data_IF_249920841164
#
_entry.id   IF_249920841164
#
_cell.length_a   1.000
_cell.length_b   1.000
_cell.length_c   1.000
_cell.angle_alpha   90.00
_cell.angle_beta   90.00
_cell.angle_gamma   90.00
#
_symmetry.space_group_name_H-M   'P 1'
#
loop_
_entity.id
_entity.type
_entity.pdbx_description
1 polymer ?
#
# COMPACT_ATOMS: atom_id res chain seq x y z
N UNK A 1 -27.87 29.43 43.06
CA UNK A 1 -26.64 28.85 43.29
C UNK A 1 -27.00 27.29 43.23
N UNK A 2 -28.52 27.42 43.01
CA UNK A 2 -29.19 25.87 43.49
C UNK A 2 -29.37 25.72 41.80
N UNK A 3 -29.01 26.33 40.87
CA UNK A 3 -28.82 25.64 39.29
C UNK A 3 -27.87 24.74 38.99
N UNK A 4 -26.35 25.40 39.32
CA UNK A 4 -24.87 24.82 39.79
C UNK A 4 -25.45 23.36 40.04
N UNK A 5 -25.47 23.19 41.41
CA UNK A 5 -25.50 21.88 42.45
C UNK A 5 -26.28 21.09 41.74
N UNK A 6 -27.49 21.11 40.87
CA UNK A 6 -27.91 20.08 40.22
C UNK A 6 -27.47 19.77 38.88
N UNK A 7 -26.65 20.17 38.71
CA UNK A 7 -26.10 20.13 37.01
C UNK A 7 -24.81 19.21 37.89
N UNK A 8 -24.36 19.54 38.80
CA UNK A 8 -23.26 18.58 39.33
C UNK A 8 -23.54 17.83 39.61
N UNK A 9 -25.30 17.58 40.29
CA UNK A 9 -25.16 16.12 40.96
C UNK A 9 -25.35 14.78 39.71
N UNK A 10 -25.86 15.53 38.34
CA UNK A 10 -26.53 15.06 37.58
C UNK A 10 -25.59 14.55 36.88
N UNK A 11 -24.65 15.10 37.09
CA UNK A 11 -22.81 14.52 35.92
C UNK A 11 -22.05 13.63 36.61
N UNK A 12 -22.08 13.92 38.20
CA UNK A 12 -21.64 12.60 38.99
C UNK A 12 -22.41 11.17 39.37
N UNK A 13 -23.57 11.38 38.69
CA UNK A 13 -24.33 10.31 38.62
C UNK A 13 -24.23 9.65 37.15
N UNK A 14 -23.79 10.21 36.39
CA UNK A 14 -24.21 10.02 34.74
C UNK A 14 -22.06 9.28 34.91
N UNK A 15 -21.73 9.79 35.19
CA UNK A 15 -19.80 9.07 35.36
C UNK A 15 -19.61 8.07 36.01
N UNK A 16 -20.68 7.79 37.30
CA UNK A 16 -20.72 6.50 38.04
C UNK A 16 -21.55 5.39 37.31
N UNK A 17 -22.61 5.91 36.25
CA UNK A 17 -23.15 4.60 35.67
C UNK A 17 -22.37 4.14 34.52
N UNK A 18 -21.36 5.29 33.62
CA UNK A 18 -21.00 5.00 32.80
C UNK A 18 -19.35 3.78 33.56
N UNK A 19 -19.07 4.63 34.86
CA UNK A 19 -17.88 3.48 34.76
C UNK A 19 -18.31 2.13 35.61
N UNK A 20 -19.47 1.92 36.00
CA UNK A 20 -20.63 0.82 36.38
C UNK A 20 -20.38 -0.16 34.31
N UNK A 21 -21.06 0.73 33.46
CA UNK A 21 -21.14 0.19 32.14
C UNK A 21 -19.61 -0.53 32.22
N UNK A 22 -18.97 0.05 31.96
CA UNK A 22 -17.61 -0.02 31.64
C UNK A 22 -16.72 -1.09 32.35
N UNK A 23 -16.95 -1.03 33.64
CA UNK A 23 -16.89 -2.19 34.34
C UNK A 23 -16.80 -3.51 34.36
N UNK A 24 -18.55 -3.91 33.55
CA UNK A 24 -19.80 -4.68 33.22
C UNK A 24 -18.98 -5.16 32.09
N UNK A 25 -18.39 -4.20 31.23
CA UNK A 25 -18.38 -4.73 29.50
C UNK A 25 -16.73 -5.35 29.85
N UNK A 26 -15.56 -4.64 31.11
CA UNK A 26 -14.41 -5.51 30.95
C UNK A 26 -14.12 -6.95 31.83
N UNK A 27 -15.32 -6.59 32.41
CA UNK A 27 -15.80 -8.62 33.31
C UNK A 27 -16.26 -9.41 32.11
N UNK A 28 -17.33 -9.13 31.01
CA UNK A 28 -17.45 -9.65 29.73
C UNK A 28 -17.08 -10.04 28.83
N UNK A 29 -16.20 -9.24 28.22
CA UNK A 29 -15.46 -9.41 26.93
C UNK A 29 -14.11 -8.94 27.28
N UNK A 30 -13.52 -8.98 28.35
CA UNK A 30 -11.82 -8.70 29.05
C UNK A 30 -11.41 -7.05 28.91
N UNK A 31 -10.13 -6.72 29.01
CA UNK A 31 -9.74 -5.75 29.05
C UNK A 31 -9.78 -5.03 28.26
N UNK A 32 -9.79 -3.79 27.91
CA UNK A 32 -9.41 -3.37 26.97
C UNK A 32 -10.04 -2.76 25.80
N UNK A 33 -11.62 -3.70 25.51
CA UNK A 33 -12.97 -3.83 24.64
C UNK A 33 -12.97 -2.61 24.57
N UNK A 34 -13.25 -1.70 25.87
CA UNK A 34 -13.66 0.14 25.59
C UNK A 34 -12.24 0.45 26.15
N UNK A 35 -11.77 1.92 25.50
CA UNK A 35 -10.59 1.97 25.41
C UNK A 35 -10.77 3.84 25.38
N UNK A 36 -10.71 4.98 26.02
CA UNK A 36 -10.23 6.34 25.53
C UNK A 36 -9.55 6.46 24.70
N UNK A 37 -10.22 7.07 23.45
CA UNK A 37 -9.20 7.18 22.45
C UNK A 37 -7.94 8.03 22.53
N UNK A 38 -7.69 9.16 23.67
CA UNK A 38 -6.74 10.10 24.21
C UNK A 38 -5.71 9.13 24.69
N UNK A 39 -5.88 7.76 24.67
CA UNK A 39 -4.61 6.62 25.43
C UNK A 39 -3.61 6.69 24.79
N UNK A 40 -4.05 6.13 23.38
CA UNK A 40 -3.70 5.77 22.23
C UNK A 40 -3.02 6.68 21.10
N UNK A 41 -3.21 8.06 21.15
CA UNK A 41 -2.90 9.40 20.44
C UNK A 41 -1.27 9.70 19.93
N UNK A 42 -0.16 8.83 20.39
CA UNK A 42 1.06 8.55 19.83
C UNK A 42 1.26 7.86 19.08
N UNK A 43 0.96 6.02 19.39
CA UNK A 43 1.48 5.29 18.49
C UNK A 43 1.33 5.43 16.98
N UNK A 44 2.68 5.45 16.19
CA UNK A 44 2.89 5.79 15.08
C UNK A 44 2.35 4.09 14.53
N UNK A 45 1.55 4.35 13.35
CA UNK A 45 1.08 3.07 12.61
C UNK A 45 2.18 2.63 12.03
N UNK A 46 2.92 1.43 12.44
CA UNK A 46 3.80 0.78 11.23
C UNK A 46 3.49 0.91 9.86
N UNK A 47 4.51 0.98 9.07
CA UNK A 47 4.45 0.71 7.71
C UNK A 47 5.65 0.00 7.08
N UNK A 48 5.36 -0.63 5.94
CA UNK A 48 6.44 -0.92 4.73
C UNK A 48 6.55 -0.27 3.57
N UNK A 49 7.64 0.42 3.60
CA UNK A 49 8.08 1.30 2.25
C UNK A 49 7.57 0.97 1.36
N UNK A 50 7.41 1.43 0.27
CA UNK A 50 6.88 1.27 -1.40
C UNK A 50 8.14 0.85 -1.91
N UNK A 51 9.25 1.41 -1.61
CA UNK A 51 9.99 1.63 -3.13
C UNK A 51 10.73 2.84 -3.57
N UNK A 52 9.25 3.37 -3.71
CA UNK A 52 9.26 4.94 -3.95
C UNK A 52 8.97 5.50 -2.92
N UNK A 53 10.22 6.71 -3.17
CA UNK A 53 10.60 8.14 -1.97
C UNK A 53 8.98 8.79 -2.34
N UNK A 54 8.66 9.49 -2.81
CA UNK A 54 7.69 10.01 -3.36
C UNK A 54 6.27 9.94 -2.79
N UNK A 55 5.80 8.20 -3.12
CA UNK A 55 4.93 7.62 -3.03
C UNK A 55 5.08 7.47 -1.02
N UNK A 56 6.17 7.18 -0.47
CA UNK A 56 6.34 6.86 0.95
C UNK A 56 5.70 8.39 1.49
N UNK A 57 6.03 9.38 1.08
CA UNK A 57 5.92 10.95 1.37
C UNK A 57 4.31 11.16 1.16
N UNK A 58 3.94 10.50 -0.14
CA UNK A 58 2.41 10.67 -0.08
C UNK A 58 1.97 10.13 -0.13
N UNK A 59 1.74 8.91 1.16
CA UNK A 59 0.91 8.26 1.96
C UNK A 59 1.42 9.03 3.53
N UNK A 60 1.67 9.87 3.71
CA UNK A 60 2.06 10.36 4.83
C UNK A 60 2.45 9.71 6.15
N UNK A 61 2.87 8.35 5.88
CA UNK A 61 3.80 7.56 7.21
C UNK A 61 4.84 6.67 6.85
N UNK A 62 5.09 6.91 5.33
CA UNK A 62 6.55 6.23 5.57
C UNK A 62 6.59 5.06 4.85
N UNK A 63 4.90 4.85 4.00
CA UNK A 63 4.57 3.17 3.36
C UNK A 63 3.12 3.18 3.67
N UNK A 64 3.22 1.89 3.03
CA UNK A 64 1.23 1.32 3.28
C UNK A 64 1.65 1.18 4.64
N UNK A 65 0.56 0.83 5.51
CA UNK A 65 -0.25 1.04 6.36
C UNK A 65 -0.15 -0.86 6.83
N UNK A 66 0.66 -0.96 8.04
CA UNK A 66 0.44 -2.61 8.17
C UNK A 66 -0.56 -3.00 9.06
N UNK A 67 -1.78 -4.13 9.28
CA UNK A 67 -2.90 -4.57 9.58
C UNK A 67 -4.06 -3.76 9.13
N UNK A 68 -3.89 -3.36 7.51
CA UNK A 68 -4.50 -3.10 7.20
C UNK A 68 -4.97 -3.28 5.59
N UNK A 69 -5.98 -3.04 4.63
CA UNK A 69 -6.26 -3.85 3.26
C UNK A 69 -5.98 -2.85 2.72
N UNK A 70 -5.12 -2.67 1.59
CA UNK A 70 -4.98 -1.23 0.50
C UNK A 70 -5.11 -2.18 -1.04
N UNK A 71 -5.66 -1.42 -1.68
CA UNK A 71 -6.44 -1.50 -3.35
C UNK A 71 -5.11 -1.14 -4.14
N UNK A 72 -4.19 -1.67 -5.04
CA UNK A 72 -3.95 -1.04 -5.88
C UNK A 72 -4.36 -1.04 -7.30
N UNK A 73 -4.92 -0.12 -8.04
CA UNK A 73 -5.71 -0.30 -9.23
C UNK A 73 -4.91 0.34 -10.12
N UNK A 74 -5.13 0.19 -11.96
CA UNK A 74 -4.90 0.83 -12.55
C UNK A 74 -5.22 0.07 -14.33
N UNK A 75 -4.74 0.38 -15.03
CA UNK A 75 -4.45 -0.22 -16.67
C UNK A 75 -3.89 -1.26 -16.79
N UNK A 76 -3.97 -2.22 -17.63
CA UNK A 76 -2.63 -3.49 -17.79
C UNK A 76 -1.44 -2.43 -18.21
N UNK A 77 -0.32 -3.05 -17.65
CA UNK A 77 1.18 -2.48 -18.08
C UNK A 77 1.53 -1.08 -17.26
N UNK A 78 0.54 -1.17 -16.29
CA UNK A 78 0.81 0.10 -15.24
C UNK A 78 1.47 0.45 -14.05
N UNK A 79 2.50 -1.25 -14.19
CA UNK A 79 2.69 -1.15 -12.49
C UNK A 79 2.94 -1.70 -11.82
N UNK A 80 1.40 -2.40 -11.50
CA UNK A 80 0.80 -3.08 -10.01
C UNK A 80 1.40 -3.78 -9.56
N UNK A 81 1.76 -4.81 -10.50
CA UNK A 81 2.25 -5.99 -10.17
C UNK A 81 3.97 -5.91 -9.46
N UNK A 82 4.94 -4.69 -10.42
CA UNK A 82 6.19 -4.37 -9.86
C UNK A 82 6.16 -3.61 -8.49
N UNK A 83 5.21 -2.40 -8.47
CA UNK A 83 5.06 -1.71 -7.45
C UNK A 83 5.15 -2.44 -5.99
N UNK A 84 4.10 -3.97 -6.37
CA UNK A 84 4.21 -4.45 -5.03
C UNK A 84 5.08 -5.49 -4.77
N UNK A 85 5.34 -5.86 -5.66
CA UNK A 85 6.89 -6.86 -5.28
C UNK A 85 7.79 -5.92 -5.32
N UNK A 86 8.02 -4.48 -5.54
CA UNK A 86 9.13 -4.01 -4.77
C UNK A 86 8.63 -3.38 -2.78
N UNK A 87 7.19 -3.52 -2.73
CA UNK A 87 6.92 -3.41 -1.08
C UNK A 87 7.42 -5.04 -0.91
N UNK A 88 7.22 -6.04 -1.48
CA UNK A 88 7.61 -7.60 -0.87
C UNK A 88 9.03 -7.51 -0.74
N UNK A 89 9.86 -7.26 -1.24
CA UNK A 89 11.38 -6.67 -1.66
C UNK A 89 11.63 -5.74 -0.26
N UNK A 90 10.76 -4.66 0.41
CA UNK A 90 10.85 -4.07 1.21
C UNK A 90 11.00 -4.70 2.45
N UNK A 91 9.42 -5.03 2.55
CA UNK A 91 9.04 -6.16 3.98
C UNK A 91 10.48 -7.43 4.11
N UNK A 92 10.56 -8.27 3.02
CA UNK A 92 11.62 -9.14 3.59
C UNK A 92 13.29 -8.54 3.55
N UNK A 93 13.61 -7.15 3.53
CA UNK A 93 14.76 -6.35 4.04
C UNK A 93 14.24 -6.09 5.24
N UNK A 94 13.39 -5.62 5.70
CA UNK A 94 12.89 -5.63 7.29
C UNK A 94 12.81 -6.90 8.30
N UNK A 95 13.08 -8.04 7.75
CA UNK A 95 13.26 -8.95 8.02
C UNK A 95 11.81 -9.71 8.27
N UNK A 96 10.62 -9.10 7.18
CA UNK A 96 9.49 -9.63 6.99
C UNK A 96 8.95 -11.14 6.64
N UNK A 97 8.04 -11.71 6.64
CA UNK A 97 7.64 -13.02 5.81
C UNK A 97 6.53 -12.67 4.90
N UNK A 98 7.01 -12.99 3.87
CA UNK A 98 6.05 -12.05 2.23
C UNK A 98 5.62 -13.62 1.85
N UNK A 99 3.92 -13.14 1.66
CA UNK A 99 3.37 -14.34 0.89
C UNK A 99 2.41 -13.42 -0.60
N UNK A 100 2.40 -14.10 -1.51
CA UNK A 100 1.66 -13.88 -2.81
C UNK A 100 0.58 -14.83 -3.30
N UNK A 101 -0.24 -14.28 -3.60
CA UNK A 101 -1.32 -15.21 -4.00
C UNK A 101 -1.20 -14.71 -5.62
N UNK A 102 -1.06 -15.68 -6.05
CA UNK A 102 -0.88 -15.75 -8.33
C UNK A 102 -2.27 -16.39 -8.48
N UNK A 103 -3.23 -15.55 -8.54
CA UNK A 103 -4.36 -16.32 -9.21
C UNK A 103 -4.61 -15.66 -11.00
N UNK A 104 -3.54 -15.03 -11.70
CA UNK A 104 -3.46 -15.01 -12.69
C UNK A 104 -2.20 -15.67 -13.18
N UNK A 105 -1.77 -16.27 -12.74
CA UNK A 105 -0.52 -17.58 -13.08
C UNK A 105 0.45 -16.95 -14.01
N UNK A 106 0.53 -15.84 -13.44
CA UNK A 106 1.59 -14.50 -14.05
C UNK A 106 2.88 -13.85 -13.66
N UNK A 107 3.05 -14.55 -12.35
CA UNK A 107 4.08 -14.05 -11.60
C UNK A 107 5.81 -15.12 -12.00
N UNK A 108 6.67 -14.24 -12.53
CA UNK A 108 7.42 -14.16 -13.07
C UNK A 108 9.03 -14.24 -11.87
N UNK A 109 9.35 -15.45 -11.35
CA UNK A 109 10.24 -15.61 -10.18
C UNK A 109 11.60 -15.09 -10.80
N UNK A 110 12.46 -14.72 -11.81
CA UNK A 110 13.29 -14.08 -12.48
C UNK A 110 13.45 -12.41 -12.53
N UNK A 111 11.97 -11.92 -12.56
CA UNK A 111 11.38 -10.39 -13.00
C UNK A 111 11.76 -10.12 -11.49
N UNK A 112 10.65 -10.79 -10.16
CA UNK A 112 10.68 -10.32 -8.95
C UNK A 112 12.38 -10.49 -8.14
N UNK A 113 13.43 -11.49 -8.75
CA UNK A 113 14.39 -11.11 -7.74
C UNK A 113 15.22 -10.26 -8.42
N UNK A 114 14.84 -10.23 -9.63
CA UNK A 114 15.41 -8.45 -10.67
C UNK A 114 15.27 -7.22 -9.12
N UNK A 115 14.19 -7.29 -8.97
CA UNK A 115 13.36 -6.33 -8.26
C UNK A 115 13.81 -6.29 -6.61
N UNK A 116 14.57 -7.42 -6.08
CA UNK A 116 15.00 -7.33 -4.87
C UNK A 116 14.41 -8.60 -3.98
N UNK A 117 13.58 -8.96 -4.67
CA UNK A 117 12.68 -10.09 -3.65
C UNK A 117 13.62 -11.48 -3.69
N UNK A 118 13.09 -11.87 -2.19
CA UNK A 118 14.48 -13.34 -2.15
C UNK A 118 13.22 -14.30 -2.63
N UNK A 119 13.22 -14.70 -3.78
CA UNK A 119 12.37 -16.08 -3.91
C UNK A 119 12.43 -17.07 -3.40
N UNK A 120 13.40 -17.43 -2.62
CA UNK A 120 13.33 -18.62 -1.88
C UNK A 120 12.87 -18.55 -0.38
N UNK A 121 12.39 -17.26 -0.37
CA UNK A 121 11.50 -17.04 1.13
C UNK A 121 10.02 -16.69 0.73
N UNK A 122 9.88 -16.31 -0.65
CA UNK A 122 8.11 -15.99 -0.87
C UNK A 122 7.55 -17.23 -0.82
N UNK A 123 6.48 -17.24 -0.20
CA UNK A 123 5.32 -17.55 -0.37
C UNK A 123 4.48 -17.86 -1.06
N UNK A 124 4.46 -18.63 -2.29
CA UNK A 124 3.41 -18.43 -3.53
C UNK A 124 2.73 -19.75 -3.36
N UNK A 125 0.67 -19.40 -3.70
CA UNK A 125 -0.30 -19.86 -3.89
C UNK A 125 -0.23 -19.32 -5.28
N UNK A 126 -0.97 -20.30 -5.75
CA UNK A 126 -1.69 -20.76 -7.19
C UNK A 126 -3.02 -21.58 -7.17
N UNK A 127 -4.32 -20.63 -6.69
CA UNK A 127 -5.82 -21.22 -6.55
C UNK A 127 -5.86 -21.56 -7.89
N UNK A 128 -6.66 -22.47 -7.77
CA UNK A 128 -8.07 -23.01 -9.25
C UNK A 128 -9.27 -21.90 -9.20
N UNK A 129 -9.84 -21.31 -7.89
CA UNK A 129 -10.66 -20.51 -7.74
C UNK A 129 -10.69 -19.42 -7.02
N UNK A 130 -11.58 -18.65 -6.55
CA UNK A 130 -11.73 -17.44 -6.09
C UNK A 130 -12.06 -17.78 -4.78
N UNK A 131 -12.79 -18.70 -4.31
CA UNK A 131 -12.71 -19.26 -2.57
C UNK A 131 -11.49 -19.74 -2.77
N UNK A 132 -11.24 -20.75 -2.91
CA UNK A 132 -9.79 -21.39 -2.51
C UNK A 132 -8.94 -20.18 -2.12
N UNK A 133 -8.32 -19.12 -3.24
CA UNK A 133 -7.64 -18.27 -2.96
C UNK A 133 -7.98 -17.41 -1.93
N UNK A 134 -8.90 -16.87 -1.79
CA UNK A 134 -9.80 -15.79 -0.66
C UNK A 134 -9.40 -17.08 0.90
N UNK A 135 -9.65 -17.80 0.81
CA UNK A 135 -9.51 -19.31 2.17
C UNK A 135 -8.48 -19.16 2.51
N UNK A 136 -7.31 -19.32 1.72
CA UNK A 136 -6.08 -19.17 1.66
C UNK A 136 -4.95 -17.97 2.38
N UNK A 137 -6.08 -17.15 1.72
CA UNK A 137 -5.69 -15.39 2.13
C UNK A 137 -6.10 -15.73 3.77
N UNK A 138 -7.14 -15.97 4.34
CA UNK A 138 -7.65 -16.12 5.69
C UNK A 138 -6.64 -16.88 6.92
N UNK A 139 -6.38 -17.91 5.94
CA UNK A 139 -5.57 -18.72 7.14
C UNK A 139 -4.77 -18.27 6.81
N UNK A 140 -3.57 -18.07 6.22
CA UNK A 140 -2.22 -17.22 6.34
C UNK A 140 -2.19 -15.43 7.10
N UNK A 141 -3.37 -14.77 6.83
CA UNK A 141 -3.30 -13.89 7.78
C UNK A 141 -3.92 -14.09 8.95
N UNK A 142 -4.66 -15.02 9.40
CA UNK A 142 -5.01 -15.73 10.91
C UNK A 142 -3.97 -16.22 11.73
N UNK A 143 -3.28 -16.67 11.16
CA UNK A 143 -1.78 -17.47 11.31
C UNK A 143 -1.21 -16.42 12.19
N UNK A 144 -0.94 -14.94 11.87
CA UNK A 144 0.50 -14.49 12.18
C UNK A 144 1.37 -14.42 11.78
N UNK A 145 1.52 -15.20 10.96
CA UNK A 145 3.38 -15.70 10.67
C UNK A 145 3.65 -14.98 9.36
N UNK A 146 2.81 -14.07 8.83
CA UNK A 146 3.04 -12.96 7.50
C UNK A 146 2.55 -11.68 8.13
N UNK A 147 3.54 -11.07 7.34
CA UNK A 147 3.88 -9.51 7.26
C UNK A 147 3.19 -8.76 6.40
N UNK A 148 3.47 -9.25 4.83
CA UNK A 148 2.65 -8.75 3.57
C UNK A 148 1.94 -9.97 3.01
N UNK A 149 0.91 -9.73 2.70
CA UNK A 149 0.09 -10.50 1.30
C UNK A 149 -0.41 -9.66 0.28
N UNK A 150 0.03 -10.36 -0.83
CA UNK A 150 -0.39 -9.76 -2.23
C UNK A 150 -1.58 -11.21 -2.75
N UNK A 151 -2.44 -10.33 -3.03
CA UNK A 151 -3.20 -10.76 -4.05
C UNK A 151 -3.15 -10.28 -5.59
N UNK A 152 -2.88 -11.07 -6.50
CA UNK A 152 -3.11 -10.20 -8.37
C UNK A 152 -3.94 -11.65 -8.57
N UNK A 153 -4.81 -11.61 -9.19
CA UNK A 153 -5.66 -9.89 -9.17
C UNK A 153 -7.10 -10.07 -8.94
N UNK A 154 -7.59 -9.51 -8.24
CA UNK A 154 -8.71 -9.20 -7.94
C UNK A 154 -9.90 -10.03 -8.80
N UNK A 155 -9.68 -9.85 -9.90
CA UNK A 155 -10.12 -9.67 -11.36
C UNK A 155 -10.19 -11.41 -11.83
N UNK A 156 -9.19 -11.96 -11.55
CA UNK A 156 -8.83 -13.14 -11.80
C UNK A 156 -9.57 -14.27 -10.78
N UNK A 157 -10.03 -13.61 -9.52
CA UNK A 157 -10.50 -14.41 -8.98
C UNK A 157 -12.39 -14.79 -8.90
N UNK A 158 -11.98 -16.09 -9.63
CA UNK A 158 -13.45 -16.29 -10.42
C UNK A 158 -14.16 -17.12 -9.48
N UNK A 159 -15.45 -16.98 -9.32
CA UNK A 159 -16.30 -17.90 -8.50
C UNK A 159 -16.07 -19.42 -9.30
N UNK A 160 -16.45 -20.31 -7.92
CA UNK A 160 -16.45 -22.22 -8.61
C UNK A 160 -17.28 -22.15 -9.07
N UNK A 161 -18.71 -21.89 -8.76
CA UNK A 161 -19.71 -22.39 -9.64
C UNK A 161 -19.80 -21.25 -10.87
N UNK A 162 -18.96 -20.41 -11.27
CA UNK A 162 -18.95 -20.16 -12.45
C UNK A 162 -17.78 -20.44 -13.43
N UNK A 163 -16.75 -21.45 -13.16
CA UNK A 163 -15.68 -22.32 -13.40
C UNK A 163 -16.90 -23.69 -13.56
N UNK A 164 -17.64 -24.06 -13.15
CA UNK A 164 -18.14 -25.27 -13.05
C UNK A 164 -19.64 -25.50 -13.85
N UNK A 165 -19.90 -23.97 -14.20
CA UNK A 165 -20.80 -23.69 -14.80
C UNK A 165 -20.63 -24.08 -16.63
N UNK A 166 -21.80 -24.04 -17.41
CA UNK A 166 -22.31 -24.28 -18.72
C UNK A 166 -21.41 -22.65 -19.19
N UNK A 167 -20.98 -22.78 -20.55
CA UNK A 167 -20.43 -21.26 -21.81
C UNK A 167 -21.87 -20.62 -22.06
N UNK A 168 -21.73 -19.84 -21.47
CA UNK A 168 -23.12 -18.98 -21.49
C UNK A 168 -23.80 -18.79 -20.24
N UNK A 169 -23.62 -19.53 -19.06
CA UNK A 169 -24.39 -18.98 -18.19
C UNK A 169 -24.36 -17.71 -17.33
N UNK A 170 -25.10 -16.88 -16.79
CA UNK A 170 -25.23 -15.90 -16.35
C UNK A 170 -25.21 -15.70 -15.06
N UNK A 171 -23.94 -15.73 -14.43
CA UNK A 171 -23.46 -15.94 -13.34
C UNK A 171 -23.18 -14.27 -12.31
N UNK A 172 -24.08 -13.64 -12.73
CA UNK A 172 -24.28 -12.47 -11.96
C UNK A 172 -24.40 -12.08 -11.02
N UNK A 173 -22.62 -10.87 -10.61
CA UNK A 173 -22.67 -10.63 -9.12
C UNK A 173 -22.08 -11.50 -7.98
N UNK A 174 -21.75 -12.85 -8.71
CA UNK A 174 -21.12 -13.93 -7.43
C UNK A 174 -19.61 -13.49 -6.85
N UNK A 175 -18.62 -12.79 -7.62
CA UNK A 175 -17.57 -12.33 -7.72
C UNK A 175 -17.68 -11.39 -6.68
N UNK A 176 -18.97 -10.40 -6.62
CA UNK A 176 -19.03 -9.16 -5.54
C UNK A 176 -19.30 -9.77 -4.10
N UNK A 177 -20.42 -10.94 -4.51
CA UNK A 177 -21.27 -11.61 -3.27
C UNK A 177 -19.72 -12.09 -2.20
N UNK A 178 -18.87 -13.19 -3.00
CA UNK A 178 -17.29 -14.11 -2.42
C UNK A 178 -16.38 -12.69 -1.72
N UNK A 179 -16.23 -11.39 -2.58
CA UNK A 179 -15.43 -10.46 -2.26
C UNK A 179 -16.27 -9.94 -0.70
N UNK A 180 -17.72 -9.78 -0.79
CA UNK A 180 -17.97 -8.86 0.42
C UNK A 180 -17.94 -10.36 1.65
N UNK A 181 -18.18 -11.29 1.53
CA UNK A 181 -18.13 -12.11 2.37
C UNK A 181 -16.59 -12.42 2.79
N UNK A 182 -15.56 -12.51 2.00
CA UNK A 182 -14.22 -13.22 2.41
C UNK A 182 -13.86 -11.65 2.98
N UNK A 183 -14.01 -10.47 2.50
CA UNK A 183 -13.29 -9.12 3.25
C UNK A 183 -14.39 -8.69 4.66
N UNK A 184 -15.54 -9.25 4.72
CA UNK A 184 -15.73 -9.64 6.08
C UNK A 184 -15.50 -10.56 7.07
N UNK A 185 -14.46 -10.96 6.57
CA UNK A 185 -13.89 -12.53 7.73
C UNK A 185 -12.72 -11.75 7.79
N UNK A 186 -11.79 -11.41 6.75
CA UNK A 186 -10.04 -11.22 6.84
C UNK A 186 -10.11 -9.96 7.19
N UNK A 187 -10.88 -8.84 7.40
CA UNK A 187 -10.65 -7.89 7.81
C UNK A 187 -10.12 -7.57 9.39
N UNK A 188 -11.02 -8.22 10.72
CA UNK A 188 -10.39 -8.39 12.26
C UNK A 188 -9.32 -9.12 12.33
N UNK A 189 -8.93 -10.37 11.38
CA UNK A 189 -7.77 -10.84 11.06
C UNK A 189 -6.64 -10.34 10.58
N UNK A 190 -6.80 -9.31 9.65
CA UNK A 190 -5.62 -8.46 9.60
C UNK A 190 -5.24 -7.37 10.24
N UNK A 191 -6.02 -7.01 11.16
CA UNK A 191 -6.12 -6.35 12.01
C UNK A 191 -5.17 -6.86 13.39
N UNK A 192 -5.63 -8.18 13.83
CA UNK A 192 -5.04 -8.64 14.71
C UNK A 192 -4.02 -8.92 14.47
N UNK A 193 -3.18 -9.59 13.01
CA UNK A 193 -2.08 -10.41 12.82
C UNK A 193 -1.13 -9.07 12.13
N UNK A 194 -1.21 -7.52 12.25
CA UNK A 194 -0.55 -6.66 11.55
C UNK A 194 -0.21 -6.88 10.67
N UNK A 195 -0.74 -7.81 9.59
CA UNK A 195 -0.21 -8.23 8.39
C UNK A 195 -1.03 -6.94 6.97
N UNK A 196 -0.13 -6.78 6.20
CA UNK A 196 -0.43 -6.10 5.50
C UNK A 196 -0.98 -6.81 4.45
N UNK A 197 -2.25 -6.43 4.06
CA UNK A 197 -3.02 -7.54 2.44
C UNK A 197 -3.30 -5.87 1.70
N UNK A 198 -2.64 -6.35 0.09
CA UNK A 198 -2.57 -5.58 -0.75
C UNK A 198 -3.78 -6.67 -1.72
N UNK A 199 -4.59 -6.03 -2.24
CA UNK A 199 -5.13 -6.48 -3.37
C UNK A 199 -4.84 -5.71 -4.58
N UNK A 200 -4.30 -6.57 -5.75
CA UNK A 200 -3.99 -5.70 -6.68
C UNK A 200 -5.56 -6.08 -8.09
N UNK A 201 -5.66 -5.17 -8.39
CA UNK A 201 -7.03 -4.78 -9.12
C UNK A 201 -7.36 -4.53 -10.44
N UNK A 202 -8.10 -4.87 -11.39
CA UNK A 202 -8.26 -3.82 -12.63
C UNK A 202 -9.60 -3.21 -13.14
N UNK A 203 -9.32 -2.20 -14.10
CA UNK A 203 -10.04 -1.21 -14.42
C UNK A 203 -11.07 -1.68 -14.88
N UNK A 204 -12.76 -1.87 -14.70
CA UNK A 204 -13.66 -1.76 -16.08
C UNK A 204 -14.29 -0.81 -15.98
N UNK A 205 -14.99 -0.71 -17.27
CA UNK A 205 -15.73 0.55 -17.68
C UNK A 205 -17.54 -0.05 -17.64
N UNK A 206 -17.96 1.07 -16.86
CA UNK A 206 -19.62 0.57 -16.83
C UNK A 206 -20.52 1.48 -18.00
N UNK A 207 -21.03 0.36 -18.85
CA UNK A 207 -21.51 0.81 -20.30
C UNK A 207 -22.75 2.45 -19.35
N UNK A 208 -23.13 3.07 -20.06
CA UNK A 208 -24.22 3.99 -20.26
C UNK A 208 -23.94 5.05 -19.13
N UNK A 209 -22.59 5.31 -18.46
CA UNK A 209 -22.64 6.22 -17.45
C UNK A 209 -22.29 7.74 -18.72
N UNK A 210 -23.58 8.55 -18.36
CA UNK A 210 -23.80 9.91 -19.49
C UNK A 210 -22.65 10.73 -18.52
N UNK A 211 -22.88 10.96 -16.91
CA UNK A 211 -22.01 11.86 -16.02
C UNK A 211 -21.03 11.05 -14.89
N UNK A 212 -19.75 11.89 -14.59
CA UNK A 212 -18.63 11.13 -13.80
C UNK A 212 -18.22 9.85 -14.64
N UNK A 213 -17.17 9.57 -13.60
CA UNK A 213 -16.18 8.49 -14.37
C UNK A 213 -17.05 6.89 -14.54
N UNK A 214 -16.88 6.67 -16.01
CA UNK A 214 -17.03 5.71 -16.37
C UNK A 214 -16.17 4.37 -15.35
N UNK A 215 -14.74 4.66 -15.18
CA UNK A 215 -13.91 3.74 -14.78
C UNK A 215 -14.88 3.22 -13.22
N UNK A 216 -14.43 2.01 -12.75
CA UNK A 216 -14.73 1.67 -11.63
C UNK A 216 -13.68 -0.25 -11.59
N UNK A 217 -13.83 -0.40 -10.29
CA UNK A 217 -13.09 -1.65 -10.29
C UNK A 217 -13.40 -3.22 -10.46
N UNK A 218 -13.12 -4.33 -10.71
CA UNK A 218 -13.49 -5.98 -11.03
C UNK A 218 -14.02 -6.15 -9.07
N UNK A 219 -14.80 -7.05 -9.32
CA UNK A 219 -15.04 -7.68 -7.66
C UNK A 219 -16.32 -6.81 -6.89
N UNK A 220 -16.80 -5.25 -7.32
CA UNK A 220 -17.74 -4.92 -7.07
C UNK A 220 -17.67 -3.93 -6.12
N UNK A 221 -18.28 -3.36 -4.76
CA UNK A 221 -17.94 -2.46 -4.27
C UNK A 221 -17.37 -2.79 -2.94
N UNK A 222 -17.33 -3.72 -2.43
CA UNK A 222 -17.26 -4.41 -0.79
C UNK A 222 -15.44 -4.00 -0.62
N UNK A 223 -14.04 -3.70 -1.51
CA UNK A 223 -13.09 -3.57 -1.50
C UNK A 223 -12.81 -1.93 -1.47
N UNK A 224 -13.79 -1.21 -2.08
CA UNK A 224 -13.77 0.26 -1.84
C UNK A 224 -13.87 0.70 -0.28
N UNK A 225 -15.06 -0.35 0.22
CA UNK A 225 -15.17 0.35 1.48
C UNK A 225 -14.06 -0.43 2.90
N UNK A 226 -13.57 -1.45 2.91
CA UNK A 226 -12.97 -2.36 3.70
C UNK A 226 -11.27 -2.07 3.35
N UNK A 227 -11.00 -1.30 1.81
CA UNK A 227 -9.71 -0.84 2.30
C UNK A 227 -9.23 0.82 2.93
N UNK A 228 -8.20 0.83 3.96
CA UNK A 228 -7.63 2.07 4.14
C UNK A 228 -7.05 2.75 3.42
N UNK A 229 -6.79 2.33 2.18
CA UNK A 229 -5.83 2.96 1.61
C UNK A 229 -6.05 2.43 0.09
N UNK A 230 -6.24 3.29 -1.15
CA UNK A 230 -6.56 3.30 -2.29
C UNK A 230 -5.64 3.55 -3.11
N UNK A 231 -5.19 2.72 -4.21
CA UNK A 231 -3.67 4.03 -5.11
C UNK A 231 -4.59 3.63 -6.49
N UNK A 232 -4.47 4.70 -7.10
CA UNK A 232 -5.04 4.75 -8.92
C UNK A 232 -2.71 4.83 -9.08
N UNK A 233 -3.15 3.52 -10.34
CA UNK A 233 -1.51 3.74 -10.49
C UNK A 233 -1.81 3.82 -12.33
N UNK A 234 -1.15 4.84 -12.89
CA UNK A 234 -1.01 5.07 -14.63
C UNK A 234 0.27 5.56 -14.92
N UNK A 235 0.49 4.78 -16.00
CA UNK A 235 2.02 4.93 -16.78
C UNK A 235 1.35 6.80 -17.38
N UNK A 236 2.35 7.40 -17.02
CA UNK A 236 1.99 9.28 -18.00
C UNK A 236 3.13 9.18 -18.86
N UNK A 237 4.10 8.26 -19.21
CA UNK A 237 5.36 8.03 -20.00
C UNK A 237 5.99 7.47 -20.54
N UNK A 238 6.90 7.42 -20.91
CA UNK A 238 7.98 6.78 -21.30
C UNK A 238 9.58 7.28 -21.01
N UNK A 239 10.29 6.42 -20.50
CA UNK A 239 11.84 6.96 -20.60
C UNK A 239 12.43 6.68 -21.20
N UNK A 240 13.60 7.37 -21.80
CA UNK A 240 14.27 6.63 -22.82
C UNK A 240 15.40 6.84 -22.48
N UNK A 241 16.70 6.31 -23.15
CA UNK A 241 17.74 6.42 -23.13
C UNK A 241 17.96 6.38 -24.96
N UNK A 242 18.19 8.29 -25.40
CA UNK A 242 18.61 7.87 -26.81
C UNK A 242 17.65 7.82 -27.23
N UNK A 243 17.31 6.55 -27.94
CA UNK A 243 16.02 6.18 -29.08
C UNK A 243 15.73 4.84 -28.41
N UNK A 244 15.95 4.63 -27.35
CA UNK A 244 15.60 3.28 -27.04
C UNK A 244 14.56 3.20 -25.82
N UNK A 245 13.70 2.84 -25.26
CA UNK A 245 12.29 2.99 -23.97
C UNK A 245 13.44 2.27 -22.96
N UNK A 246 13.40 2.49 -21.95
CA UNK A 246 14.67 1.91 -20.91
C UNK A 246 13.15 1.68 -19.41
N UNK A 247 12.25 2.39 -20.03
CA UNK A 247 11.38 2.37 -18.57
C UNK A 247 10.26 3.04 -18.86
N UNK A 248 9.08 3.54 -17.83
CA UNK A 248 7.69 3.94 -17.97
C UNK A 248 7.79 5.29 -16.96
N UNK A 249 7.28 6.76 -17.10
CA UNK A 249 7.25 7.40 -15.95
C UNK A 249 5.54 7.00 -15.14
N UNK A 250 5.62 6.77 -14.17
CA UNK A 250 4.57 6.17 -13.43
C UNK A 250 3.97 7.11 -11.93
N UNK A 251 2.32 7.39 -12.28
CA UNK A 251 1.63 8.36 -11.55
C UNK A 251 0.98 7.55 -10.59
N UNK A 252 1.04 7.87 -9.30
CA UNK A 252 0.23 7.22 -8.32
C UNK A 252 -0.53 8.00 -7.35
N UNK A 253 -1.65 7.80 -7.74
CA UNK A 253 -2.36 8.70 -7.04
C UNK A 253 -3.31 8.08 -5.96
N UNK A 254 -3.41 8.33 -4.68
CA UNK A 254 -3.79 8.08 -3.45
C UNK A 254 -5.25 8.66 -3.39
N UNK A 255 -6.25 8.15 -3.62
CA UNK A 255 -7.71 8.05 -3.63
C UNK A 255 -8.35 8.07 -2.77
N UNK A 256 -7.93 6.99 -1.55
CA UNK A 256 -8.60 7.00 -0.72
C UNK A 256 -7.15 6.63 0.64
N UNK A 257 -6.97 7.26 2.06
CA UNK A 257 -6.25 7.06 2.78
C UNK A 257 -7.27 7.39 4.06
N UNK A 258 -7.02 6.24 5.18
CA UNK A 258 -7.90 6.38 6.31
C UNK A 258 -6.31 6.71 7.31
N UNK A 259 -5.31 6.90 7.16
CA UNK A 259 -4.23 7.01 8.02
C UNK A 259 -3.48 8.20 7.65
N UNK A 260 -3.19 9.00 6.39
CA UNK A 260 -3.26 10.25 6.96
C UNK A 260 -4.48 10.86 5.44
N UNK A 261 -3.87 12.59 5.05
CA UNK A 261 -4.83 12.79 4.40
C UNK A 261 -4.58 12.43 2.93
N UNK A 262 -5.86 12.35 2.29
CA UNK A 262 -6.51 11.88 0.71
C UNK A 262 -5.33 12.49 0.07
N UNK A 263 -5.40 12.52 -1.41
CA UNK A 263 -5.51 13.09 -3.02
C UNK A 263 -4.06 13.31 -3.23
N UNK A 264 -2.98 13.50 -2.14
CA UNK A 264 -1.80 13.09 -2.51
C UNK A 264 -1.37 12.52 -3.55
N UNK A 265 -0.43 12.66 -4.46
CA UNK A 265 0.00 11.91 -5.92
C UNK A 265 1.76 12.04 -5.70
N UNK A 266 2.23 10.84 -6.53
CA UNK A 266 3.90 10.97 -6.09
C UNK A 266 4.13 10.01 -7.68
N UNK A 267 5.22 10.47 -9.01
CA UNK A 267 5.44 10.52 -9.94
C UNK A 267 6.97 9.92 -9.35
N UNK A 268 6.94 8.72 -10.36
CA UNK A 268 8.25 7.75 -10.64
C UNK A 268 8.79 7.38 -11.42
N UNK A 269 10.26 6.76 -11.91
CA UNK A 269 10.42 5.87 -12.81
C UNK A 269 10.45 4.57 -12.50
N UNK A 270 9.79 3.70 -13.59
CA UNK A 270 9.70 2.28 -13.48
C UNK A 270 10.72 2.39 -14.50
N UNK A 271 11.61 1.29 -13.88
CA UNK A 271 13.12 1.19 -15.04
C UNK A 271 12.77 -0.41 -15.34
N UNK A 272 13.35 -0.72 -16.65
CA UNK A 272 12.78 -2.24 -16.83
C UNK A 272 14.10 -2.84 -16.11
N UNK A 273 13.56 -3.98 -15.98
CA UNK A 273 14.41 -5.07 -15.03
C UNK A 273 15.41 -4.34 -13.61
N UNK A 274 14.91 -3.09 -13.76
CA UNK A 274 15.37 -2.61 -12.52
C UNK A 274 14.70 -1.82 -11.67
N UNK A 275 13.10 -2.19 -11.41
CA UNK A 275 12.21 -1.36 -10.65
C UNK A 275 12.35 -0.13 -10.58
N UNK A 276 11.53 0.43 -9.27
CA UNK A 276 11.78 1.94 -8.95
C UNK A 276 12.84 2.83 -9.15
N UNK A 277 12.81 3.37 -10.02
CA UNK A 277 14.58 4.71 -9.69
C UNK A 277 14.17 4.96 -8.88
N UNK A 278 14.47 4.84 -7.57
CA UNK A 278 14.33 5.39 -6.07
C UNK A 278 15.56 6.72 -5.36
N UNK A 279 16.95 5.69 -6.45
CA UNK A 279 18.29 6.88 -6.46
C UNK A 279 18.08 8.09 -7.17
N UNK A 280 17.38 8.15 -8.43
CA UNK A 280 16.48 8.92 -9.17
C UNK A 280 15.59 9.94 -8.52
N UNK A 281 14.80 9.79 -7.93
CA UNK A 281 14.05 10.07 -7.15
C UNK A 281 14.48 11.26 -5.81
N UNK A 282 15.48 10.21 -5.45
CA UNK A 282 16.14 11.09 -3.88
C UNK A 282 17.16 12.21 -4.45
N UNK A 283 17.95 12.18 -6.05
CA UNK A 283 18.50 12.88 -6.53
C UNK A 283 17.60 14.13 -7.02
N UNK A 284 16.23 13.99 -7.26
CA UNK A 284 15.24 14.94 -7.78
C UNK A 284 14.97 15.75 -6.53
N UNK A 285 14.04 15.11 -5.13
CA UNK A 285 14.01 15.50 -3.99
C UNK A 285 15.17 16.14 -3.79
N UNK A 286 16.20 15.95 -3.42
CA UNK A 286 17.81 16.66 -2.78
C UNK A 286 18.00 17.81 -3.62
N UNK A 287 17.66 17.88 -4.67
CA UNK A 287 17.84 19.18 -5.50
C UNK A 287 16.72 20.13 -5.60
N UNK A 288 15.39 19.97 -5.30
CA UNK A 288 13.88 20.05 -5.21
C UNK A 288 14.02 21.09 -3.56
N UNK A 289 15.09 20.36 -2.66
CA UNK A 289 15.24 21.10 -1.26
C UNK A 289 16.44 21.49 -1.08
N UNK A 290 17.41 21.72 -2.14
CA UNK A 290 18.50 22.71 -2.14
C UNK A 290 19.86 21.96 -0.79
N UNK A 291 19.69 20.47 -0.99
CA UNK A 291 19.87 19.93 0.16
C UNK A 291 21.76 18.82 -0.97
N UNK A 292 21.09 18.47 -2.17
CA UNK A 292 21.83 18.62 -3.29
C UNK A 292 21.79 19.95 -4.11
N UNK A 293 23.39 20.52 -4.74
CA UNK A 293 22.99 21.50 -5.78
C UNK A 293 22.95 21.19 -7.15
N UNK A 294 22.10 21.70 -7.64
CA UNK A 294 22.45 21.73 -8.99
C UNK A 294 23.09 22.62 -9.63
N UNK A 295 23.74 22.56 -10.28
CA UNK A 295 24.53 23.89 -11.16
C UNK A 295 24.41 22.97 -12.94
N UNK A 296 23.74 23.82 -13.74
CA UNK A 296 23.61 23.18 -14.64
C UNK A 296 23.87 21.83 -15.32
N UNK A 297 24.74 20.79 -15.81
CA UNK A 297 24.71 19.39 -15.58
C UNK A 297 25.02 19.14 -14.29
N UNK A 298 25.51 19.66 -13.76
CA UNK A 298 26.53 19.17 -12.06
C UNK A 298 25.28 19.10 -10.82
N UNK A 299 25.92 17.72 -10.50
CA UNK A 299 24.93 17.60 -8.85
C UNK A 299 26.20 17.75 -8.06
N UNK A 300 26.12 18.54 -6.55
CA UNK A 300 27.29 18.62 -6.04
C UNK A 300 26.43 18.38 -4.64
N UNK A 301 26.97 17.97 -3.60
CA UNK A 301 26.49 17.76 -2.31
C UNK A 301 28.01 17.92 -0.75
N UNK A 302 27.70 19.47 -0.26
CA UNK A 302 28.32 19.88 0.83
C UNK A 302 29.75 20.53 -0.11
N UNK A 303 29.75 21.23 -0.90
CA UNK A 303 30.25 22.30 -2.38
C UNK A 303 31.55 20.39 -3.06
N UNK A 304 31.31 19.27 -3.00
CA UNK A 304 31.71 18.65 -3.60
C UNK A 304 30.86 17.75 -5.03
N UNK A 305 31.21 17.66 -5.55
CA UNK A 305 30.99 16.80 -7.31
C UNK A 305 30.31 15.56 -6.91
N UNK A 306 28.86 15.40 -7.05
CA UNK A 306 28.88 14.11 -7.12
C UNK A 306 28.52 13.30 -8.34
N UNK A 307 28.18 14.05 -9.27
CA UNK A 307 28.11 13.32 -10.56
C UNK A 307 27.99 14.71 -11.68
N UNK A 308 28.28 14.40 -13.30
CA UNK A 308 27.84 15.42 -14.36
C UNK A 308 26.65 14.61 -15.05
N UNK A 309 25.49 14.69 -14.76
CA UNK A 309 23.99 14.33 -14.99
C UNK A 309 23.50 13.59 -14.03
N UNK A 310 22.27 13.24 -13.92
CA UNK A 310 21.98 12.12 -13.19
C UNK A 310 22.24 10.83 -13.18
N UNK A 311 22.50 10.44 -14.01
CA UNK A 311 22.88 9.22 -14.72
C UNK A 311 24.22 8.23 -13.95
N UNK A 312 25.05 9.32 -13.79
CA UNK A 312 26.89 9.16 -12.92
C UNK A 312 26.39 9.54 -11.83
N UNK A 313 25.55 10.75 -11.32
CA UNK A 313 25.20 10.81 -9.87
C UNK A 313 24.60 9.38 -9.19
N UNK A 314 24.10 8.61 -9.72
CA UNK A 314 23.14 7.91 -9.04
C UNK A 314 23.85 6.87 -8.96
N UNK A 315 25.31 6.20 -9.75
CA UNK A 315 25.83 5.66 -9.99
C UNK A 315 26.99 6.04 -8.75
N UNK A 316 27.70 7.11 -8.72
CA UNK A 316 28.14 7.54 -7.87
C UNK A 316 27.49 7.46 -6.18
N UNK A 317 26.40 7.69 -6.22
CA UNK A 317 25.87 7.20 -4.64
C UNK A 317 25.77 5.52 -4.38
N UNK A 318 25.10 5.12 -5.57
CA UNK A 318 25.36 3.58 -5.62
C UNK A 318 26.87 3.14 -4.69
N UNK A 319 27.88 3.56 -5.02
CA UNK A 319 29.40 3.50 -4.67
C UNK A 319 29.77 3.92 -3.20
N UNK A 320 28.91 4.93 -2.62
CA UNK A 320 29.00 5.53 -1.54
C UNK A 320 27.95 5.85 -0.84
N UNK A 321 27.69 4.25 0.36
CA UNK A 321 26.30 3.96 1.07
C UNK A 321 26.32 5.06 1.65
N UNK A 322 27.50 4.94 2.56
CA UNK A 322 27.31 6.15 4.00
C UNK A 322 26.82 7.05 3.47
N UNK A 323 27.21 7.90 2.44
CA UNK A 323 26.71 9.22 1.80
C UNK A 323 25.36 9.23 1.01
N UNK A 324 25.06 8.14 0.98
CA UNK A 324 23.53 7.59 0.61
C UNK A 324 22.37 7.91 1.72
N UNK A 325 22.77 7.53 2.36
CA UNK A 325 22.21 7.31 3.59
C UNK A 325 21.87 8.77 4.25
N UNK A 326 23.39 9.63 4.15
CA UNK A 326 23.04 10.71 4.87
C UNK A 326 22.10 11.91 3.95
N UNK A 327 22.28 11.61 2.77
CA UNK A 327 21.17 12.42 1.78
C UNK A 327 19.99 12.46 2.39
N UNK A 328 19.59 10.64 2.05
CA UNK A 328 18.39 10.28 2.30
C UNK A 328 17.51 10.70 3.70
N UNK A 329 18.53 10.69 4.72
CA UNK A 329 18.08 11.05 5.82
C UNK A 329 17.53 12.64 5.91
N UNK A 330 18.54 13.24 5.09
CA UNK A 330 18.47 14.64 5.29
C UNK A 330 16.90 14.85 4.39
N UNK A 331 16.94 14.40 3.35
CA UNK A 331 15.66 14.89 2.56
C UNK A 331 14.53 14.37 3.10
N UNK A 332 14.47 13.37 4.17
CA UNK A 332 13.01 12.53 4.56
C UNK A 332 12.82 13.75 5.71
N UNK A 333 14.12 14.25 6.33
CA UNK A 333 13.85 15.21 7.87
C UNK A 333 13.13 16.68 7.24
N UNK A 334 13.88 17.05 6.06
CA UNK A 334 13.00 17.60 5.36
C UNK A 334 12.01 18.45 5.09
N UNK A 335 11.72 16.96 4.79
CA UNK A 335 10.02 16.79 4.09
C UNK A 335 9.21 16.90 5.16
N UNK A 336 9.29 15.97 6.36
CA UNK A 336 8.98 16.08 7.80
C UNK A 336 8.83 17.55 8.60
N UNK A 337 9.47 18.18 8.14
CA UNK A 337 9.25 19.54 8.69
C UNK A 337 8.40 20.43 8.61
N UNK A 338 8.04 20.64 7.09
CA UNK A 338 7.17 21.13 5.95
C UNK A 338 5.84 20.63 6.06
N UNK A 339 5.61 19.55 6.38
CA UNK A 339 4.44 19.28 7.04
C UNK A 339 4.07 19.33 8.42
#
# INVERSE_FOLDING_TARGET
>A
MAQKKVTDIKEVDKTKQLDSALGQIERQFGSGTVMRMGEKRHEKIPAIPTGSLGLDIALGIGGLPRGRIVEIYGPESSGKTTLTLEVIAQCQKMGGTAAFIDAEHALDPIYAEKLGVNVDELLVSQPDTGEQALEVADIMVASGGIDILVIDSVAALVPKAEIEGEMGDHHVGLQARLMSQALRKITGNVQKSDTLVIFINQIRHKIGVMFGSPETTAGGNALKFYSSVRMDIRRIGTVKDGDEAVGNETRVKVVKNKVSPPFKQAEFQILYNKGINRLGELIDKGADLDIIEKAGAWYSYNGEKIGQGKANSIEFLEQNPKLLKTIEKQVIDAINKED
#
